data_IF_317297856818
#
_entry.id   IF_317297856818
#
_cell.length_a   1.000
_cell.length_b   1.000
_cell.length_c   1.000
_cell.angle_alpha   90.00
_cell.angle_beta   90.00
_cell.angle_gamma   90.00
#
_symmetry.space_group_name_H-M   'P 1'
#
loop_
_entity.id
_entity.type
_entity.pdbx_description
1 polymer ?
#
# COMPACT_ATOMS: atom_id res chain seq x y z
N UNK A 1 42.86 17.16 4.39
CA UNK A 1 42.99 15.84 3.90
C UNK A 1 41.51 15.23 5.16
N UNK A 2 41.05 15.04 5.19
CA UNK A 2 40.24 14.75 6.50
C UNK A 2 39.76 12.74 6.10
N UNK A 3 40.41 12.26 6.65
CA UNK A 3 40.50 10.89 6.49
C UNK A 3 40.33 9.86 7.80
N UNK A 4 38.80 9.48 7.77
CA UNK A 4 39.06 8.35 8.60
C UNK A 4 38.36 8.21 10.25
N UNK A 5 37.29 8.75 10.87
CA UNK A 5 35.82 8.71 11.46
C UNK A 5 35.29 7.38 11.17
N UNK A 6 35.22 7.17 9.69
CA UNK A 6 34.55 6.20 9.53
C UNK A 6 34.99 4.93 9.29
N UNK A 7 36.43 4.85 8.84
CA UNK A 7 37.33 3.58 8.70
C UNK A 7 37.59 3.13 9.91
N UNK A 8 37.85 4.42 10.92
CA UNK A 8 38.47 3.53 12.43
C UNK A 8 37.19 2.41 12.64
N UNK A 9 35.95 2.70 12.73
CA UNK A 9 34.97 2.45 13.14
C UNK A 9 34.81 1.23 12.79
N UNK A 10 35.11 0.84 11.27
CA UNK A 10 35.30 -0.17 10.81
C UNK A 10 35.91 -1.23 10.95
N UNK A 11 37.36 -0.52 11.86
CA UNK A 11 38.27 -1.65 11.95
C UNK A 11 38.28 -2.34 13.65
N UNK A 12 37.64 -1.41 14.19
CA UNK A 12 37.28 -1.79 15.81
C UNK A 12 35.90 -2.72 15.67
N UNK A 13 34.97 -3.14 14.28
CA UNK A 13 34.15 -4.36 14.36
C UNK A 13 34.27 -4.57 14.15
N UNK A 14 35.76 -5.01 13.13
CA UNK A 14 36.01 -6.28 12.44
C UNK A 14 35.56 -7.78 13.25
N UNK A 15 36.01 -7.89 14.43
CA UNK A 15 35.80 -9.16 14.67
C UNK A 15 34.30 -9.49 15.42
N UNK A 16 33.28 -8.53 15.24
CA UNK A 16 31.53 -8.89 15.41
C UNK A 16 30.84 -8.90 14.35
N UNK A 17 30.87 -10.07 13.36
CA UNK A 17 30.29 -9.81 12.10
C UNK A 17 28.35 -10.28 12.52
N UNK A 18 27.67 -9.28 13.51
CA UNK A 18 26.25 -9.05 13.54
C UNK A 18 26.12 -7.65 14.10
N UNK A 19 25.10 -6.76 13.48
CA UNK A 19 24.42 -5.93 13.85
C UNK A 19 24.87 -4.48 12.81
N UNK A 20 25.78 -3.85 12.58
CA UNK A 20 25.52 -2.24 12.26
C UNK A 20 25.44 -2.12 11.06
N UNK A 21 25.62 -2.94 10.13
CA UNK A 21 25.81 -2.40 8.50
C UNK A 21 24.78 -3.32 7.62
N UNK A 22 23.99 -3.91 8.02
CA UNK A 22 22.42 -3.91 7.05
C UNK A 22 21.87 -2.40 7.76
N UNK A 23 22.32 -2.04 6.76
CA UNK A 23 21.62 -0.35 6.72
C UNK A 23 20.48 -0.77 6.68
N UNK A 24 19.30 -0.83 7.93
CA UNK A 24 18.14 -1.34 8.26
C UNK A 24 17.59 0.07 7.76
N UNK A 25 17.01 -0.47 6.17
CA UNK A 25 16.19 1.21 5.36
C UNK A 25 14.86 0.08 5.24
N UNK A 26 14.27 -0.15 6.81
CA UNK A 26 13.02 -0.22 7.37
C UNK A 26 12.34 1.32 7.83
N UNK A 27 11.07 1.33 7.38
CA UNK A 27 10.40 2.69 7.52
C UNK A 27 9.14 1.86 7.95
N UNK A 28 9.14 3.10 8.80
CA UNK A 28 7.70 2.39 9.50
C UNK A 28 6.61 3.50 9.29
N UNK A 29 5.29 2.62 8.86
CA UNK A 29 4.19 3.48 8.58
C UNK A 29 3.52 3.26 8.79
N UNK A 30 2.70 4.55 9.53
CA UNK A 30 1.61 4.60 10.81
C UNK A 30 0.85 4.59 10.32
N UNK A 31 -0.52 4.39 10.13
CA UNK A 31 -2.18 3.59 9.69
C UNK A 31 -2.97 3.92 11.22
N UNK A 32 -3.99 3.85 10.58
CA UNK A 32 -5.37 4.17 11.21
C UNK A 32 -5.60 3.68 12.09
N UNK A 33 -5.90 1.91 12.17
CA UNK A 33 -6.04 1.10 12.86
C UNK A 33 -5.53 -0.17 13.06
N UNK A 34 -5.37 -1.29 13.32
CA UNK A 34 -4.92 -2.80 13.60
C UNK A 34 -5.58 -3.66 11.78
N UNK A 35 -6.68 -2.90 11.44
CA UNK A 35 -7.31 -3.63 10.19
C UNK A 35 -6.07 -3.51 9.22
N UNK A 36 -6.17 -1.68 8.93
CA UNK A 36 -5.12 -1.49 8.12
C UNK A 36 -3.64 -1.95 7.84
N UNK A 37 -3.30 -2.08 9.68
CA UNK A 37 -1.95 -3.34 9.65
C UNK A 37 -1.63 -4.55 8.50
N UNK A 38 -3.03 -5.21 9.20
CA UNK A 38 -3.20 -6.67 8.39
C UNK A 38 -3.51 -6.44 7.11
N UNK A 39 -3.91 -5.55 6.53
CA UNK A 39 -3.98 -5.19 5.21
C UNK A 39 -2.50 -5.27 4.25
N UNK A 40 -2.03 -3.66 4.87
CA UNK A 40 -0.89 -3.59 4.48
C UNK A 40 0.25 -4.52 4.37
N UNK A 41 0.32 -5.10 5.22
CA UNK A 41 1.02 -6.15 5.73
C UNK A 41 1.21 -7.39 4.83
N UNK A 42 -0.09 -7.86 4.56
CA UNK A 42 -0.48 -8.58 3.45
C UNK A 42 -0.14 -8.34 2.18
N UNK A 43 -0.22 -7.11 1.38
CA UNK A 43 0.03 -6.55 0.07
C UNK A 43 1.35 -6.42 -0.14
N UNK A 44 2.16 -5.71 1.21
CA UNK A 44 3.76 -5.67 1.09
C UNK A 44 4.80 -7.04 1.08
N UNK A 45 3.58 -8.53 1.78
CA UNK A 45 4.38 -9.16 1.80
C UNK A 45 4.48 -9.71 0.03
N UNK A 46 3.07 -9.67 -0.17
CA UNK A 46 2.89 -10.45 -2.31
C UNK A 46 3.78 -9.69 -2.68
N UNK A 47 3.73 -8.46 -2.72
CA UNK A 47 4.70 -7.41 -3.65
C UNK A 47 5.99 -6.90 -3.25
N UNK A 48 6.18 -7.90 -1.64
CA UNK A 48 7.79 -6.67 -1.79
C UNK A 48 9.44 -6.77 -2.79
N UNK A 49 8.93 -8.27 -3.00
CA UNK A 49 10.09 -8.44 -4.09
C UNK A 49 9.90 -7.50 -5.39
N UNK A 50 8.82 -7.26 -5.70
CA UNK A 50 8.37 -6.47 -7.15
C UNK A 50 8.77 -5.22 -6.50
N UNK A 51 8.74 -4.58 -5.37
CA UNK A 51 8.99 -3.18 -4.99
C UNK A 51 10.24 -2.69 -4.90
N UNK A 52 11.18 -3.77 -3.76
CA UNK A 52 12.49 -3.42 -3.96
C UNK A 52 13.04 -4.31 -2.84
N UNK A 53 14.18 -5.21 -3.14
CA UNK A 53 14.34 -6.39 -2.30
C UNK A 53 15.07 -5.27 -0.91
N UNK A 54 15.64 -4.09 -0.83
CA UNK A 54 16.19 -3.22 -0.54
C UNK A 54 15.44 -2.36 0.89
N UNK A 55 14.39 -2.20 0.78
CA UNK A 55 13.40 -1.60 1.78
C UNK A 55 12.23 -2.32 2.45
N UNK A 56 12.66 -2.50 3.91
CA UNK A 56 11.52 -3.29 4.69
C UNK A 56 10.62 -1.96 4.93
N UNK A 57 9.27 -2.85 4.98
CA UNK A 57 7.98 -1.81 5.69
C UNK A 57 7.37 -2.07 6.90
N UNK A 58 7.62 -1.55 7.45
CA UNK A 58 6.64 -1.72 8.91
C UNK A 58 5.12 -1.35 9.38
N UNK A 59 3.93 -2.01 9.18
CA UNK A 59 2.89 -0.79 9.45
C UNK A 59 2.41 -1.09 11.35
N UNK A 60 2.18 0.64 11.78
CA UNK A 60 2.15 0.49 12.70
C UNK A 60 0.83 0.95 13.30
N UNK A 61 0.15 0.65 13.96
CA UNK A 61 -1.63 1.22 13.99
C UNK A 61 -1.61 2.21 14.88
N UNK A 62 -2.05 3.19 14.99
CA UNK A 62 -2.06 4.39 15.84
C UNK A 62 -3.64 5.13 16.46
N UNK A 63 -4.50 4.56 16.38
CA UNK A 63 -5.79 4.35 17.10
C UNK A 63 -5.83 2.99 17.86
N UNK A 64 -6.76 3.37 18.70
CA UNK A 64 -7.04 1.99 19.66
C UNK A 64 -8.49 2.07 19.69
N UNK A 65 -9.24 1.23 18.96
CA UNK A 65 -10.57 1.16 19.32
C UNK A 65 -11.62 1.71 20.64
N UNK A 66 -10.82 1.62 21.93
CA UNK A 66 -11.37 2.51 22.61
C UNK A 66 -11.64 3.60 23.27
N UNK A 67 -11.76 5.07 22.28
CA UNK A 67 -12.22 5.89 21.94
C UNK A 67 -12.45 6.23 20.61
N UNK A 68 -14.23 6.60 20.96
CA UNK A 68 -14.92 6.79 19.47
C UNK A 68 -15.34 8.01 19.22
N UNK A 69 -13.46 8.57 18.89
CA UNK A 69 -13.32 9.78 18.32
C UNK A 69 -13.00 9.30 16.99
N UNK A 70 -13.49 9.88 15.72
CA UNK A 70 -13.22 10.46 14.68
C UNK A 70 -12.28 10.61 14.59
N UNK A 71 -10.48 10.70 14.17
CA UNK A 71 -9.23 10.77 14.61
C UNK A 71 -8.44 10.21 14.04
N UNK A 72 -8.68 9.23 13.29
CA UNK A 72 -7.44 8.19 13.16
C UNK A 72 -5.83 9.18 11.98
N UNK A 73 -6.56 10.04 11.47
CA UNK A 73 -6.06 10.64 10.46
C UNK A 73 -5.09 12.01 11.20
N UNK A 74 -5.37 12.52 12.25
CA UNK A 74 -5.14 13.28 13.36
C UNK A 74 -4.53 13.18 14.01
N UNK A 75 -4.30 11.56 14.91
CA UNK A 75 -3.03 10.87 15.12
C UNK A 75 -2.25 10.18 14.42
N UNK A 76 -1.99 10.10 13.32
CA UNK A 76 -1.46 9.33 12.63
C UNK A 76 -0.22 10.76 11.89
N UNK A 77 -1.28 11.95 11.78
CA UNK A 77 -0.20 13.22 11.87
C UNK A 77 0.61 13.69 12.79
N UNK A 78 -0.03 13.28 13.99
CA UNK A 78 0.46 14.23 15.27
C UNK A 78 1.93 12.92 15.64
N UNK A 79 1.54 11.88 15.20
CA UNK A 79 2.73 10.72 15.55
C UNK A 79 3.66 10.71 14.50
N UNK A 80 3.41 10.75 13.16
CA UNK A 80 4.20 11.13 12.15
C UNK A 80 4.82 12.46 12.72
N UNK A 81 4.65 13.40 12.70
CA UNK A 81 5.34 14.81 13.06
C UNK A 81 6.10 14.56 14.54
N UNK A 82 6.04 13.73 15.33
CA UNK A 82 6.55 13.41 16.65
C UNK A 82 7.96 12.97 16.42
N UNK A 83 7.46 11.30 15.64
CA UNK A 83 8.53 10.72 15.79
C UNK A 83 9.68 10.91 14.40
N UNK A 84 9.51 12.12 13.58
CA UNK A 84 10.27 12.66 12.97
C UNK A 84 10.77 13.95 13.41
N UNK A 85 10.07 15.24 13.73
CA UNK A 85 10.92 16.47 14.50
C UNK A 85 11.62 16.19 15.54
N UNK A 86 10.34 15.48 16.63
CA UNK A 86 11.29 15.16 17.69
C UNK A 86 11.83 14.37 18.31
N UNK A 87 11.37 12.73 17.53
CA UNK A 87 12.77 11.61 17.38
C UNK A 87 13.44 11.96 16.51
N UNK A 88 13.60 12.47 15.58
CA UNK A 88 14.41 12.17 14.17
C UNK A 88 14.42 10.78 13.22
N UNK A 89 13.08 10.54 13.31
CA UNK A 89 13.10 9.30 12.85
C UNK A 89 12.97 9.65 11.20
N UNK A 90 13.66 9.99 10.76
CA UNK A 90 13.24 10.21 9.19
C UNK A 90 12.69 9.34 8.12
N UNK A 91 12.73 8.07 8.64
CA UNK A 91 12.05 6.57 7.90
C UNK A 91 10.75 6.64 8.69
N UNK A 92 10.32 7.23 9.18
CA UNK A 92 8.70 7.37 9.79
C UNK A 92 8.03 7.86 8.53
N UNK A 93 6.83 7.27 8.65
CA UNK A 93 5.74 8.24 7.29
C UNK A 93 4.22 7.66 7.96
N UNK A 94 2.93 8.64 7.86
CA UNK A 94 2.22 8.25 8.26
C UNK A 94 1.25 8.06 6.49
N UNK A 95 0.26 7.26 6.55
CA UNK A 95 -0.60 7.07 5.59
C UNK A 95 -1.83 6.91 5.94
N UNK A 96 -2.69 8.09 5.23
CA UNK A 96 -4.28 8.18 5.51
C UNK A 96 -5.12 8.25 4.11
N UNK A 97 -6.13 7.95 4.94
CA UNK A 97 -7.81 8.30 3.35
C UNK A 97 -7.64 9.81 3.09
N UNK A 98 -8.05 9.75 2.03
CA UNK A 98 -8.44 10.70 0.84
C UNK A 98 -10.11 11.43 1.21
N UNK A 99 -9.88 12.01 2.15
CA UNK A 99 -10.85 12.56 2.93
C UNK A 99 -10.98 14.21 2.22
N UNK A 100 -12.31 14.77 2.59
CA UNK A 100 -12.35 15.98 1.79
C UNK A 100 -11.05 17.20 1.90
N UNK A 101 -10.64 17.28 3.53
CA UNK A 101 -10.25 18.04 3.65
C UNK A 101 -8.12 17.28 4.00
N UNK A 102 -7.83 16.18 3.80
CA UNK A 102 -6.71 15.54 3.70
C UNK A 102 -5.71 16.40 2.68
N UNK A 103 -4.87 16.75 3.31
CA UNK A 103 -3.40 16.86 2.04
C UNK A 103 -2.54 16.77 2.95
N UNK A 104 -1.71 16.83 1.65
CA UNK A 104 -0.36 15.99 2.13
C UNK A 104 0.77 16.59 2.84
N UNK A 105 1.77 16.66 4.16
CA UNK A 105 2.93 17.00 4.31
C UNK A 105 4.09 16.35 4.96
N UNK A 106 5.05 17.17 5.25
CA UNK A 106 6.53 15.73 5.47
C UNK A 106 5.96 14.91 6.45
N UNK A 107 6.63 13.44 5.62
CA UNK A 107 6.31 12.37 6.27
C UNK A 107 4.52 11.59 6.10
N UNK A 108 3.81 12.52 5.33
CA UNK A 108 2.34 12.07 5.43
C UNK A 108 2.06 11.98 3.90
N UNK A 109 1.63 10.50 3.53
CA UNK A 109 1.28 10.53 1.92
C UNK A 109 -0.16 10.29 2.21
N UNK A 110 -1.19 11.01 1.52
CA UNK A 110 -2.55 10.79 1.25
C UNK A 110 -2.82 10.21 0.33
N UNK A 111 -3.80 9.07 0.01
CA UNK A 111 -4.15 8.59 -1.13
C UNK A 111 -5.07 9.15 -1.85
N UNK A 112 -4.94 8.56 -3.44
CA UNK A 112 -5.94 9.21 -4.04
C UNK A 112 -7.09 9.26 -4.43
N UNK A 113 -7.65 8.01 -3.30
CA UNK A 113 -9.03 7.27 -4.03
C UNK A 113 -9.27 7.51 -1.94
N UNK A 114 -10.92 7.79 -1.57
CA UNK A 114 -11.20 7.95 -0.55
C UNK A 114 -10.79 6.74 0.62
N UNK A 115 -11.02 5.44 0.24
CA UNK A 115 -9.59 4.46 1.16
C UNK A 115 -9.09 3.43 0.34
N UNK A 116 -8.47 2.85 0.51
CA UNK A 116 -7.41 1.59 -0.54
C UNK A 116 -8.22 0.55 -0.37
N UNK A 117 -9.27 -0.06 -0.23
CA UNK A 117 -10.76 -0.88 -0.50
C UNK A 117 -11.02 -0.43 -1.90
N UNK A 118 -10.97 0.99 -2.25
CA UNK A 118 -11.90 1.43 -2.86
C UNK A 118 -10.81 1.09 -4.13
N UNK A 119 -8.97 0.62 -4.65
CA UNK A 119 -8.72 0.14 -5.18
C UNK A 119 -8.72 -1.38 -5.72
N UNK A 120 -8.39 -1.67 -4.53
CA UNK A 120 -9.14 -3.60 -4.36
C UNK A 120 -10.12 -3.58 -5.37
N UNK A 121 -11.29 -3.04 -4.46
CA UNK A 121 -12.30 -2.94 -5.05
C UNK A 121 -12.94 -2.19 -6.56
N UNK A 122 -11.84 -1.71 -6.77
CA UNK A 122 -12.17 -0.97 -8.25
C UNK A 122 -11.90 -2.26 -9.38
N UNK A 123 -13.45 -2.12 -9.70
CA UNK A 123 -13.96 -3.00 -10.99
C UNK A 123 -13.66 -3.43 -12.23
N UNK A 124 -12.43 -2.30 -12.12
CA UNK A 124 -11.42 -2.50 -13.37
C UNK A 124 -10.29 -3.17 -13.27
N UNK A 125 -9.72 -2.96 -12.17
CA UNK A 125 -8.68 -4.06 -11.27
C UNK A 125 -9.03 -5.50 -11.37
N UNK A 126 -10.44 -5.62 -10.56
CA UNK A 126 -11.18 -6.64 -10.29
C UNK A 126 -11.07 -7.98 -11.97
N UNK A 127 -11.84 -6.64 -12.74
CA UNK A 127 -11.69 -7.25 -13.78
C UNK A 127 -10.70 -7.49 -14.72
N UNK A 128 -9.33 -7.07 -14.37
CA UNK A 128 -8.29 -7.80 -14.92
C UNK A 128 -7.69 -8.53 -14.33
N UNK A 129 -7.83 -8.61 -13.20
CA UNK A 129 -7.52 -10.16 -12.10
C UNK A 129 -8.20 -11.10 -12.61
N UNK A 130 -9.45 -10.94 -13.20
CA UNK A 130 -10.64 -12.65 -13.74
C UNK A 130 -10.42 -12.56 -14.96
N UNK A 131 -9.66 -11.70 -15.82
CA UNK A 131 -9.00 -11.60 -17.29
C UNK A 131 -7.75 -12.42 -16.86
N UNK A 132 -6.88 -12.00 -16.29
CA UNK A 132 -5.51 -12.71 -16.40
C UNK A 132 -5.69 -13.84 -16.08
N UNK A 133 -6.43 -14.24 -14.83
CA UNK A 133 -6.49 -15.91 -14.22
C UNK A 133 -7.32 -16.86 -15.65
N UNK A 134 -7.81 -16.09 -16.62
CA UNK A 134 -8.61 -16.81 -17.41
C UNK A 134 -10.24 -17.26 -16.88
N UNK A 135 -10.65 -16.46 -15.57
CA UNK A 135 -12.05 -16.78 -15.56
C UNK A 135 -13.00 -15.99 -15.77
N UNK A 136 -12.58 -15.28 -16.93
CA UNK A 136 -13.35 -13.95 -17.88
C UNK A 136 -12.74 -13.77 -19.27
N UNK A 137 -12.92 -14.57 -20.03
CA UNK A 137 -12.65 -14.43 -21.69
C UNK A 137 -12.95 -13.68 -22.62
N UNK A 138 -14.52 -13.04 -22.57
CA UNK A 138 -15.40 -12.17 -23.10
C UNK A 138 -16.12 -11.48 -21.73
N UNK A 139 -16.20 -10.00 -22.16
CA UNK A 139 -17.19 -8.97 -21.60
C UNK A 139 -18.15 -8.14 -22.34
N UNK A 140 -19.39 -8.47 -22.39
CA UNK A 140 -20.09 -7.94 -23.57
C UNK A 140 -19.49 -8.44 -25.16
N UNK A 141 -18.95 -7.12 -25.83
CA UNK A 141 -18.61 -7.01 -27.19
C UNK A 141 -17.35 -7.42 -27.20
N UNK A 142 -16.34 -7.76 -26.21
CA UNK A 142 -15.42 -7.01 -26.61
C UNK A 142 -14.85 -8.60 -25.79
N UNK A 143 -13.48 -9.23 -26.53
CA UNK A 143 -12.83 -10.51 -26.30
C UNK A 143 -11.52 -10.21 -25.38
N UNK A 144 -11.14 -10.99 -24.67
CA UNK A 144 -9.59 -10.71 -24.21
C UNK A 144 -8.92 -12.05 -24.28
N UNK A 145 -8.11 -12.54 -25.38
CA UNK A 145 -7.96 -13.62 -25.88
C UNK A 145 -6.62 -14.06 -25.51
N UNK A 146 -5.81 -15.24 -24.67
CA UNK A 146 -4.93 -15.15 -23.83
C UNK A 146 -4.50 -14.64 -22.64
N UNK A 147 -5.60 -13.92 -22.22
CA UNK A 147 -5.40 -13.40 -20.77
C UNK A 147 -5.22 -12.22 -20.60
N UNK A 148 -5.30 -11.38 -21.84
CA UNK A 148 -4.79 -10.20 -22.12
C UNK A 148 -5.56 -8.98 -21.66
N UNK A 149 -5.10 -8.18 -21.01
CA UNK A 149 -6.14 -6.92 -20.64
C UNK A 149 -5.60 -5.40 -20.76
N UNK A 150 -4.75 -6.03 -21.92
CA UNK A 150 -4.21 -4.77 -21.96
C UNK A 150 -5.21 -3.49 -22.85
N UNK A 151 -6.41 -4.72 -23.55
CA UNK A 151 -7.51 -3.88 -24.28
C UNK A 151 -8.29 -2.74 -23.03
N UNK A 152 -8.18 -2.93 -21.89
CA UNK A 152 -8.92 -2.35 -21.04
C UNK A 152 -8.64 -0.82 -20.37
N UNK A 153 -7.08 -0.56 -21.23
CA UNK A 153 -6.58 1.02 -20.90
C UNK A 153 -7.17 1.16 -22.17
N UNK A 154 -7.22 0.79 -23.55
CA UNK A 154 -7.96 1.48 -24.73
C UNK A 154 -9.65 1.48 -24.53
N UNK A 155 -10.36 1.42 -23.32
CA UNK A 155 -11.75 1.87 -23.14
C UNK A 155 -12.10 2.86 -22.99
N UNK A 156 -12.95 3.40 -23.06
CA UNK A 156 -13.90 4.93 -22.41
C UNK A 156 -14.59 4.62 -21.68
N UNK A 157 -14.63 5.68 -20.97
CA UNK A 157 -15.53 5.83 -19.34
C UNK A 157 -16.73 5.28 -19.41
N UNK A 158 -18.01 4.98 -20.81
CA UNK A 158 -19.08 4.40 -20.78
C UNK A 158 -18.94 3.06 -20.95
N UNK A 159 -17.79 2.56 -21.87
CA UNK A 159 -17.88 1.24 -21.53
C UNK A 159 -17.10 0.73 -20.29
N UNK A 160 -16.19 1.74 -19.44
CA UNK A 160 -15.67 1.06 -18.27
C UNK A 160 -17.10 0.85 -16.93
N UNK A 161 -17.58 1.78 -17.30
CA UNK A 161 -19.24 2.07 -16.16
C UNK A 161 -19.76 0.79 -16.18
N UNK A 162 -20.16 0.31 -18.10
CA UNK A 162 -20.64 -0.57 -18.05
C UNK A 162 -20.14 -2.08 -17.52
N UNK A 163 -18.90 -2.05 -17.64
CA UNK A 163 -18.43 -3.24 -16.98
C UNK A 163 -18.26 -2.93 -15.47
N UNK A 164 -18.33 -2.39 -14.92
CA UNK A 164 -18.95 -1.55 -13.34
C UNK A 164 -20.24 -2.40 -13.10
N UNK A 165 -20.94 -1.68 -13.93
CA UNK A 165 -22.85 -2.28 -13.74
C UNK A 165 -22.67 -4.25 -14.00
N UNK A 166 -21.84 -4.48 -14.83
CA UNK A 166 -21.65 -5.65 -15.08
C UNK A 166 -21.15 -6.78 -14.42
N UNK A 167 -20.02 -6.80 -13.65
CA UNK A 167 -19.43 -7.21 -12.23
C UNK A 167 -20.09 -7.25 -11.10
N UNK A 168 -20.71 -6.16 -10.89
CA UNK A 168 -21.52 -5.97 -9.48
C UNK A 168 -23.12 -6.99 -10.06
N UNK A 169 -23.73 -6.65 -10.76
CA UNK A 169 -25.03 -7.62 -11.37
C UNK A 169 -24.25 -9.11 -11.67
N UNK A 170 -23.43 -9.47 -12.06
CA UNK A 170 -23.10 -10.85 -12.08
C UNK A 170 -22.53 -11.45 -11.09
N UNK A 171 -22.38 -10.71 -10.12
CA UNK A 171 -21.82 -11.15 -8.45
C UNK A 171 -23.00 -11.67 -7.72
N UNK A 172 -24.05 -11.41 -8.33
CA UNK A 172 -25.34 -12.33 -7.72
C UNK A 172 -25.73 -13.60 -8.17
N UNK A 173 -24.73 -14.03 -9.47
CA UNK A 173 -24.76 -15.20 -9.92
C UNK A 173 -23.60 -16.23 -10.47
N UNK A 174 -22.49 -15.37 -9.61
CA UNK A 174 -21.53 -16.27 -9.40
C UNK A 174 -20.92 -17.82 -8.10
N UNK A 175 -22.02 -18.77 -8.50
CA UNK A 175 -21.98 -19.91 -7.49
C UNK A 175 -20.28 -20.23 -7.34
N UNK A 176 -19.60 -19.68 -6.06
CA UNK A 176 -18.05 -20.60 -6.39
C UNK A 176 -18.05 -22.10 -5.89
N UNK A 177 -17.37 -22.29 -7.26
CA UNK A 177 -17.14 -24.06 -6.88
C UNK A 177 -16.51 -24.44 -5.34
N UNK A 178 -17.66 -25.66 -5.40
CA UNK A 178 -17.27 -26.08 -3.60
C UNK A 178 -15.94 -26.51 -3.56
#
# INVERSE_FOLDING_TARGET
MKTNKTEFNNYLTSGVPTLSSIIDNRRYVLVEDKDDVSFYTRLYNLYSKEISDEISLVFIPVSAKKLNKSGGCTVVREWTRKLRKEGGLNLARGIIDRDKSNSSEDGIFVLKRYSMENYFLDPIIVAGYLIHNGLVSKIDSIDFPNKNCNKLESLDNTELQKWQIMLLTKSNQISLPQ
#
